data_IF_996855652307
#
_entry.id   IF_996855652307
#
_cell.length_a   1.000
_cell.length_b   1.000
_cell.length_c   1.000
_cell.angle_alpha   90.00
_cell.angle_beta   90.00
_cell.angle_gamma   90.00
#
_symmetry.space_group_name_H-M   'P 1'
#
loop_
_entity.id
_entity.type
_entity.pdbx_description
1 polymer ?
#
# COMPACT_ATOMS: atom_id res chain seq x y z
N UNK A 1 9.70 6.41 -13.19
CA UNK A 1 10.36 6.19 -11.97
C UNK A 1 9.20 7.25 -10.96
N UNK A 2 8.18 7.28 -10.55
CA UNK A 2 7.23 7.87 -9.89
C UNK A 2 8.21 8.82 -8.50
N UNK A 3 7.81 10.02 -8.82
CA UNK A 3 8.16 11.19 -7.85
C UNK A 3 7.20 11.38 -6.56
N UNK A 4 7.88 10.94 -5.18
CA UNK A 4 6.88 11.35 -4.20
C UNK A 4 6.43 12.61 -3.91
N UNK A 5 5.58 13.16 -3.93
CA UNK A 5 4.77 13.95 -3.56
C UNK A 5 5.08 14.58 -2.34
N UNK A 6 5.21 15.99 -2.29
CA UNK A 6 5.64 16.75 -0.91
C UNK A 6 5.01 16.46 0.04
N UNK A 7 5.06 16.13 1.43
CA UNK A 7 3.86 16.24 2.61
C UNK A 7 4.62 17.05 3.57
N UNK A 8 3.63 17.78 4.28
CA UNK A 8 4.26 19.35 5.26
C UNK A 8 3.47 18.44 5.94
N UNK A 9 5.09 18.05 7.16
CA UNK A 9 4.32 17.69 8.74
C UNK A 9 4.83 19.02 9.56
N UNK A 10 4.16 19.32 10.39
CA UNK A 10 4.37 20.36 11.60
C UNK A 10 4.51 19.65 12.72
N UNK A 11 5.84 19.93 13.39
CA UNK A 11 6.54 19.49 14.62
C UNK A 11 5.21 19.61 15.93
N UNK A 12 4.40 20.77 15.95
CA UNK A 12 3.33 20.80 16.59
C UNK A 12 2.15 19.69 16.63
N UNK A 13 1.86 18.96 15.55
CA UNK A 13 0.53 18.58 15.13
C UNK A 13 0.79 17.19 15.81
N UNK A 14 -0.62 16.50 16.04
CA UNK A 14 -0.32 15.67 16.77
C UNK A 14 -0.15 14.04 16.11
N UNK A 15 0.67 13.01 16.32
CA UNK A 15 1.21 12.08 15.48
C UNK A 15 0.47 11.45 14.86
N UNK A 16 -0.88 11.55 15.38
CA UNK A 16 -2.08 11.01 14.50
C UNK A 16 -2.33 11.68 12.94
N UNK A 17 -2.81 12.86 13.42
CA UNK A 17 -2.76 13.69 12.25
C UNK A 17 -1.72 13.62 11.25
N UNK A 18 -0.14 13.93 11.51
CA UNK A 18 0.74 13.69 10.37
C UNK A 18 0.56 11.77 9.98
N UNK A 19 0.07 10.96 10.67
CA UNK A 19 0.19 10.27 10.04
C UNK A 19 -1.27 9.69 9.21
N UNK A 20 -2.15 10.26 9.38
CA UNK A 20 -3.30 10.22 8.61
C UNK A 20 -2.85 10.89 7.25
N UNK A 21 -1.80 12.23 7.49
CA UNK A 21 -1.96 12.95 6.25
C UNK A 21 -1.03 12.31 5.36
N UNK A 22 0.09 11.42 5.51
CA UNK A 22 0.77 10.86 4.90
C UNK A 22 -0.06 9.65 4.28
N UNK A 23 -0.45 8.80 5.18
CA UNK A 23 -1.29 7.65 4.22
C UNK A 23 -2.38 7.86 3.76
N UNK A 24 -2.63 9.59 3.46
CA UNK A 24 -3.86 9.54 2.55
C UNK A 24 -2.57 9.75 1.19
N UNK A 25 -2.01 10.70 1.09
CA UNK A 25 -1.19 10.69 0.48
C UNK A 25 -0.61 9.77 -0.20
N UNK A 26 -0.12 8.82 0.18
CA UNK A 26 0.84 7.94 0.01
C UNK A 26 -0.25 7.17 -0.85
N UNK A 27 -1.57 6.86 -0.19
CA UNK A 27 -2.58 6.20 -0.58
C UNK A 27 -3.06 6.18 -2.72
N UNK A 28 -3.31 7.80 -2.37
CA UNK A 28 -3.19 8.27 -3.24
C UNK A 28 -3.00 8.34 -4.66
N UNK A 29 -1.20 8.58 -4.46
CA UNK A 29 -0.36 8.54 -5.37
C UNK A 29 -0.44 6.77 -5.55
N UNK A 30 -0.54 5.79 -5.17
CA UNK A 30 -0.41 4.42 -5.70
C UNK A 30 -1.76 4.10 -6.69
N UNK A 31 -3.21 4.64 -6.22
CA UNK A 31 -3.88 4.76 -6.66
C UNK A 31 -3.67 5.48 -8.08
N UNK A 32 -3.15 6.74 -8.47
CA UNK A 32 -3.24 7.08 -9.69
C UNK A 32 -1.73 6.45 -10.76
N UNK A 33 -1.59 5.26 -9.97
CA UNK A 33 -0.40 4.48 -11.25
C UNK A 33 -0.72 3.00 -11.23
N UNK A 34 -2.56 3.13 -11.00
CA UNK A 34 -3.40 1.44 -11.24
C UNK A 34 -3.92 1.52 -12.80
N UNK A 35 -3.64 2.48 -13.61
CA UNK A 35 -4.17 2.91 -15.08
C UNK A 35 -2.76 2.22 -15.74
N UNK A 36 -3.50 1.26 -16.44
CA UNK A 36 -2.24 0.42 -17.33
C UNK A 36 -1.54 -0.39 -16.82
N UNK A 37 -1.48 -0.69 -15.99
CA UNK A 37 -0.26 -1.37 -15.01
C UNK A 37 -0.29 -2.74 -15.30
N UNK A 38 -1.30 -3.27 -15.76
CA UNK A 38 -0.98 -4.90 -16.53
C UNK A 38 -0.45 -4.36 -17.97
N UNK A 39 -0.42 -3.72 -18.74
CA UNK A 39 0.88 -3.29 -19.79
C UNK A 39 1.99 -4.13 -19.70
N UNK A 40 2.45 -5.02 -20.86
CA UNK A 40 3.98 -5.45 -20.38
C UNK A 40 4.86 -4.82 -21.34
N UNK A 41 3.93 -3.97 -22.10
CA UNK A 41 5.13 -3.17 -23.35
C UNK A 41 5.67 -1.80 -22.91
N UNK A 42 4.72 -1.41 -21.85
CA UNK A 42 5.23 -0.28 -21.08
C UNK A 42 5.55 -0.33 -19.17
N UNK A 43 6.81 -1.17 -19.18
CA UNK A 43 7.54 -1.85 -17.91
C UNK A 43 7.44 -0.39 -16.75
N UNK A 44 7.56 1.07 -17.29
CA UNK A 44 7.87 1.40 -15.90
C UNK A 44 6.48 2.16 -15.21
N UNK A 45 5.22 1.78 -15.80
CA UNK A 45 3.65 1.59 -15.02
C UNK A 45 4.01 0.63 -13.86
N UNK A 46 4.30 -0.34 -14.37
CA UNK A 46 4.63 -1.88 -12.99
C UNK A 46 5.57 -1.06 -11.88
N UNK A 47 6.35 -0.34 -12.46
CA UNK A 47 7.74 -0.16 -11.77
C UNK A 47 7.06 1.31 -10.89
N UNK A 48 6.75 2.63 -11.57
CA UNK A 48 5.83 3.19 -10.18
C UNK A 48 4.80 2.77 -9.43
N UNK A 49 4.26 1.92 -10.11
CA UNK A 49 3.33 1.44 -9.10
C UNK A 49 3.46 0.39 -7.70
N UNK A 50 4.61 -0.22 -7.95
CA UNK A 50 5.41 -1.08 -7.28
C UNK A 50 6.18 -0.05 -6.14
N UNK A 51 6.69 1.09 -6.85
CA UNK A 51 7.37 2.45 -6.13
C UNK A 51 6.37 2.90 -5.05
N UNK A 52 5.55 3.36 -5.58
CA UNK A 52 4.49 3.90 -4.90
C UNK A 52 3.59 3.37 -3.06
N UNK A 53 3.22 1.85 -4.02
CA UNK A 53 2.97 0.31 -2.63
C UNK A 53 4.06 0.22 -1.54
N UNK A 54 5.62 0.28 -2.18
CA UNK A 54 6.25 0.26 -0.97
C UNK A 54 6.09 1.28 -0.07
N UNK A 55 6.43 2.17 -0.50
CA UNK A 55 6.30 3.57 0.00
C UNK A 55 4.95 3.05 1.36
N UNK A 56 3.66 3.42 0.71
CA UNK A 56 2.19 3.10 1.26
C UNK A 56 2.90 1.98 2.48
N UNK A 57 3.06 1.08 1.90
CA UNK A 57 3.66 0.08 3.08
C UNK A 57 4.47 0.12 4.04
N UNK A 58 5.35 0.66 3.70
CA UNK A 58 6.60 1.78 5.00
C UNK A 58 5.48 2.58 5.83
N UNK A 59 4.72 3.19 5.44
CA UNK A 59 4.32 4.06 5.93
C UNK A 59 3.06 3.67 7.07
N UNK A 60 2.14 2.80 6.61
CA UNK A 60 1.61 2.16 7.27
C UNK A 60 2.10 1.33 8.44
N UNK A 61 3.04 1.10 8.11
CA UNK A 61 4.16 -0.01 9.35
C UNK A 61 4.72 0.99 10.30
N UNK A 62 5.26 2.30 9.64
CA UNK A 62 6.01 3.27 10.65
C UNK A 62 5.09 3.77 12.11
N UNK A 63 3.96 4.22 11.21
CA UNK A 63 2.38 4.68 11.37
C UNK A 63 1.94 3.70 12.25
N UNK A 64 1.90 2.41 12.90
CA UNK A 64 0.75 1.49 12.98
C UNK A 64 0.31 1.94 14.29
N UNK A 65 1.20 2.31 15.81
CA UNK A 65 0.58 2.90 16.58
C UNK A 65 -0.81 4.03 16.06
N UNK A 66 -0.76 5.18 15.39
CA UNK A 66 -1.71 6.07 15.42
C UNK A 66 -2.73 5.45 14.46
N UNK A 67 -3.04 4.36 14.69
CA UNK A 67 -4.16 3.39 14.36
C UNK A 67 -4.97 2.80 14.92
N UNK A 68 -6.24 2.39 14.86
CA UNK A 68 -6.57 1.18 15.77
C UNK A 68 -6.23 -0.44 14.69
N UNK A 69 -5.53 -1.14 15.76
CA UNK A 69 -4.90 -2.07 15.41
C UNK A 69 -6.28 -2.96 14.31
N UNK A 70 -7.49 -3.12 14.69
CA UNK A 70 -8.48 -3.79 14.06
C UNK A 70 -8.97 -3.14 12.93
N UNK A 71 -8.70 -1.87 12.52
CA UNK A 71 -8.64 -1.28 11.30
C UNK A 71 -7.44 -1.04 10.37
N UNK A 72 -6.08 -1.58 11.49
CA UNK A 72 -4.70 -1.30 10.40
C UNK A 72 -4.67 -2.33 9.88
N UNK A 73 -4.58 -3.78 10.82
CA UNK A 73 -4.38 -5.32 10.15
C UNK A 73 -4.96 -5.65 9.25
N UNK A 74 -6.22 -5.37 8.53
CA UNK A 74 -6.74 -5.41 7.22
C UNK A 74 -6.57 -4.92 6.36
N UNK A 75 -6.09 -3.99 6.17
CA UNK A 75 -5.88 -3.38 5.31
C UNK A 75 -4.13 -3.17 5.28
N UNK A 76 -3.34 -3.06 6.04
CA UNK A 76 -1.94 -3.68 5.71
C UNK A 76 -1.04 -5.27 4.93
N UNK A 77 -2.45 -5.80 5.29
CA UNK A 77 -2.19 -7.11 4.74
C UNK A 77 -2.86 -7.30 3.89
N UNK A 78 -4.19 -6.38 2.63
CA UNK A 78 -3.90 -5.88 1.75
C UNK A 78 -2.98 -5.38 0.43
N UNK A 79 -2.23 -4.53 1.52
CA UNK A 79 -1.27 -3.52 0.69
C UNK A 79 -0.09 -4.81 0.35
N UNK A 80 0.07 -5.16 1.51
CA UNK A 80 1.39 -6.62 1.35
C UNK A 80 0.75 -7.32 0.27
N UNK A 81 0.21 -7.74 0.06
CA UNK A 81 -0.42 -8.89 -1.24
C UNK A 81 -0.58 -7.94 -2.47
N UNK A 82 -0.76 -6.64 -2.56
CA UNK A 82 -0.56 -6.16 -3.64
C UNK A 82 1.22 -5.94 -4.06
N UNK A 83 1.81 -5.18 -3.01
CA UNK A 83 2.91 -5.26 -2.85
C UNK A 83 4.10 -6.31 -3.41
N UNK A 84 3.63 -7.76 -2.87
CA UNK A 84 4.38 -8.99 -3.87
C UNK A 84 3.88 -9.52 -5.27
N UNK A 85 2.71 -8.93 -5.13
CA UNK A 85 1.74 -9.19 -6.50
C UNK A 85 2.87 -8.50 -7.35
N UNK A 86 2.89 -6.91 -7.31
CA UNK A 86 3.73 -6.09 -8.27
C UNK A 86 5.51 -6.02 -8.42
N UNK A 87 5.75 -6.95 -6.81
CA UNK A 87 7.33 -7.30 -7.38
C UNK A 87 7.67 -8.28 -7.72
N UNK A 88 6.53 -9.76 -7.78
CA UNK A 88 6.20 -11.16 -8.80
C UNK A 88 6.40 -10.87 -10.26
N UNK A 89 5.02 -9.72 -10.51
CA UNK A 89 4.88 -8.72 -11.94
C UNK A 89 6.60 -8.71 -12.50
N UNK A 90 7.17 -7.74 -11.54
CA UNK A 90 8.96 -6.58 -11.77
C UNK A 90 9.17 -7.35 -12.02
N UNK A 91 10.18 -8.59 -11.57
CA UNK A 91 11.16 -9.17 -11.04
C UNK A 91 11.89 -9.60 -12.67
N UNK A 92 10.94 -10.41 -12.98
CA UNK A 92 11.20 -10.98 -14.40
C UNK A 92 11.40 -10.16 -15.39
N UNK A 93 11.16 -8.96 -15.18
CA UNK A 93 11.20 -7.60 -16.42
C UNK A 93 12.65 -7.27 -16.23
N UNK A 94 13.29 -7.08 -15.17
CA UNK A 94 14.32 -6.62 -15.01
C UNK A 94 15.84 -7.66 -15.46
N UNK A 95 15.29 -8.94 -15.05
CA UNK A 95 15.92 -9.78 -15.69
C UNK A 95 16.12 -10.14 -16.86
N UNK A 96 15.44 -9.80 -17.52
CA UNK A 96 14.76 -9.43 -18.98
C UNK A 96 15.48 -8.68 -19.78
N UNK A 97 15.82 -7.74 -19.19
CA UNK A 97 16.58 -6.31 -19.56
C UNK A 97 17.99 -7.13 -19.68
N UNK A 98 18.17 -7.50 -18.15
CA UNK A 98 20.37 -7.47 -18.25
C UNK A 98 20.03 -8.81 -19.12
N UNK A 99 19.35 -9.93 -19.14
CA UNK A 99 19.76 -11.34 -20.32
C UNK A 99 20.06 -10.51 -21.54
N UNK A 100 19.06 -9.81 -21.88
CA UNK A 100 19.10 -9.34 -23.63
C UNK A 100 20.17 -8.81 -23.50
N UNK A 101 20.41 -7.40 -22.58
CA UNK A 101 21.74 -6.93 -23.00
C UNK A 101 22.97 -7.93 -22.97
N UNK A 102 23.19 -8.58 -21.84
CA UNK A 102 24.46 -10.20 -21.67
C UNK A 102 24.07 -10.83 -23.03
N UNK A 103 23.30 -10.94 -23.64
CA UNK A 103 22.79 -11.99 -24.89
C UNK A 103 23.74 -10.85 -26.46
N UNK A 104 23.64 -9.80 -26.17
CA UNK A 104 24.24 -8.98 -27.10
C UNK A 104 25.60 -8.75 -26.51
N UNK A 105 26.32 -8.69 -25.77
CA UNK A 105 27.89 -8.90 -25.74
C UNK A 105 28.27 -10.77 -25.75
N UNK A 106 27.92 -11.32 -26.02
CA UNK A 106 28.22 -13.01 -26.39
C UNK A 106 28.50 -13.27 -27.56
N UNK A 107 29.25 -14.37 -27.55
CA UNK A 107 29.09 -15.02 -28.82
C UNK A 107 28.16 -15.08 -29.57
N UNK A 108 27.66 -16.36 -30.46
CA UNK A 108 26.50 -16.26 -30.97
C UNK A 108 26.37 -17.81 -30.74
N UNK A 109 27.54 -18.89 -30.27
CA UNK A 109 27.42 -20.15 -29.91
C UNK A 109 26.86 -20.31 -29.09
N UNK A 110 26.57 -19.13 -27.82
CA UNK A 110 26.08 -18.76 -26.73
C UNK A 110 24.88 -18.74 -26.44
N UNK A 111 23.76 -18.07 -27.33
CA UNK A 111 22.70 -16.91 -27.45
C UNK A 111 21.90 -18.23 -27.35
N UNK A 112 21.54 -19.75 -27.81
CA UNK A 112 21.15 -20.91 -27.43
C UNK A 112 20.58 -20.93 -25.99
N UNK A 113 21.21 -20.78 -25.36
CA UNK A 113 21.54 -20.92 -24.07
C UNK A 113 20.58 -19.80 -22.83
N UNK A 114 21.08 -18.79 -23.61
CA UNK A 114 20.61 -17.17 -22.69
C UNK A 114 19.13 -17.22 -23.73
N UNK A 115 18.49 -17.66 -24.87
CA UNK A 115 17.73 -17.35 -25.26
C UNK A 115 16.53 -18.29 -24.70
N UNK A 116 16.96 -20.00 -24.01
CA UNK A 116 16.05 -20.55 -23.46
C UNK A 116 15.94 -19.78 -21.51
N UNK A 117 16.47 -19.03 -21.28
CA UNK A 117 15.95 -18.48 -20.30
C UNK A 117 15.53 -17.40 -20.07
N UNK A 118 15.67 -16.44 -21.47
CA UNK A 118 14.78 -15.02 -22.04
C UNK A 118 12.85 -15.96 -22.10
N UNK A 119 12.91 -17.24 -22.73
CA UNK A 119 11.83 -17.87 -22.97
C UNK A 119 11.34 -17.63 -21.45
N UNK A 120 11.69 -18.67 -20.21
CA UNK A 120 11.19 -19.16 -19.59
C UNK A 120 10.55 -18.09 -18.36
N UNK A 121 11.87 -16.65 -18.55
CA UNK A 121 11.14 -15.47 -18.07
C UNK A 121 10.20 -14.63 -18.46
N UNK A 122 9.73 -14.53 -19.90
CA UNK A 122 8.97 -14.48 -20.28
C UNK A 122 7.47 -15.13 -19.51
N UNK A 123 7.97 -16.16 -19.68
CA UNK A 123 6.24 -17.06 -19.03
C UNK A 123 6.11 -16.70 -17.59
N UNK A 124 7.80 -16.65 -16.95
CA UNK A 124 7.44 -15.93 -15.34
C UNK A 124 6.69 -14.30 -14.91
N UNK A 125 7.21 -13.10 -16.28
CA UNK A 125 6.24 -12.13 -16.76
C UNK A 125 4.81 -12.20 -16.70
N UNK A 126 4.45 -12.95 -17.30
CA UNK A 126 3.33 -13.71 -18.02
C UNK A 126 2.44 -14.27 -16.78
N UNK A 127 2.58 -15.24 -15.88
CA UNK A 127 2.01 -15.81 -14.62
C UNK A 127 2.30 -14.37 -13.57
N UNK A 128 3.42 -13.75 -13.57
CA UNK A 128 3.25 -12.53 -12.34
C UNK A 128 2.10 -11.56 -12.74
N UNK A 129 2.04 -11.16 -14.17
CA UNK A 129 0.68 -10.09 -14.57
C UNK A 129 -0.42 -10.78 -14.67
N UNK A 130 -0.84 -12.02 -14.45
CA UNK A 130 -1.92 -13.07 -13.99
C UNK A 130 -2.14 -12.71 -12.94
N UNK A 131 -0.73 -13.03 -11.85
CA UNK A 131 -1.33 -12.49 -10.20
C UNK A 131 -1.63 -11.30 -10.04
N UNK A 132 -1.06 -10.10 -10.46
CA UNK A 132 -1.40 -8.80 -10.28
C UNK A 132 -2.52 -8.49 -10.30
N UNK A 133 -3.27 -8.65 -11.85
CA UNK A 133 -4.52 -8.63 -11.73
C UNK A 133 -5.26 -9.36 -11.11
N UNK A 134 -5.22 -10.39 -10.39
CA UNK A 134 -5.64 -11.14 -9.39
C UNK A 134 -5.56 -9.94 -8.45
N UNK A 135 -4.70 -9.95 -8.13
CA UNK A 135 -4.14 -9.16 -6.90
C UNK A 135 -5.22 -7.07 -6.76
N UNK A 136 -4.89 -6.93 -7.65
CA UNK A 136 -5.79 -5.62 -7.96
C UNK A 136 -7.54 -5.86 -8.23
N UNK A 137 -8.28 -7.03 -8.93
CA UNK A 137 -9.14 -7.45 -8.67
C UNK A 137 -9.86 -7.62 -7.42
N UNK A 138 -9.17 -8.24 -6.47
CA UNK A 138 -9.35 -8.00 -5.00
C UNK A 138 -8.92 -6.45 -3.85
N UNK A 139 -8.24 -5.76 -4.87
CA UNK A 139 -8.25 -4.58 -4.04
C UNK A 139 -9.36 -3.76 -4.09
N UNK A 140 -9.92 -4.08 -5.70
CA UNK A 140 -11.60 -3.43 -5.73
C UNK A 140 -12.32 -4.05 -5.16
N UNK A 141 -12.65 -5.24 -4.98
CA UNK A 141 -13.65 -6.75 -4.26
C UNK A 141 -13.17 -5.54 -3.07
N UNK A 142 -12.34 -5.26 -2.16
CA UNK A 142 -12.60 -5.12 -0.73
C UNK A 142 -12.33 -3.77 -0.96
N UNK A 143 -12.63 -2.75 -1.51
CA UNK A 143 -13.08 -1.20 -1.29
C UNK A 143 -11.59 -0.73 -0.85
N UNK A 144 -10.10 -1.57 -1.06
CA UNK A 144 -9.00 -1.26 -0.86
C UNK A 144 -8.73 0.77 -0.60
N UNK A 145 -8.87 0.99 -1.52
CA UNK A 145 -9.20 2.87 -1.35
C UNK A 145 -9.61 3.02 -0.57
N UNK A 146 -11.07 2.89 -0.61
CA UNK A 146 -12.26 3.87 0.26
C UNK A 146 -11.88 3.38 1.74
N UNK A 147 -10.96 2.26 2.13
CA UNK A 147 -10.68 1.27 3.69
C UNK A 147 -9.09 2.05 4.09
N UNK A 148 -8.04 2.74 2.89
CA UNK A 148 -7.55 3.14 3.15
C UNK A 148 -7.98 4.84 3.44
N UNK A 149 -8.89 5.28 2.27
CA UNK A 149 -9.27 6.72 2.98
C UNK A 149 -10.38 6.52 4.24
N UNK A 150 -11.18 5.67 4.80
CA UNK A 150 -11.45 5.35 6.04
C UNK A 150 -10.70 5.55 7.25
N UNK A 151 -9.39 4.67 7.20
CA UNK A 151 -8.32 4.73 7.89
C UNK A 151 -7.72 5.95 8.45
N UNK A 152 -7.36 6.61 7.02
CA UNK A 152 -7.07 7.64 6.84
C UNK A 152 -7.67 9.34 7.82
N UNK A 153 -9.15 9.02 7.16
CA UNK A 153 -10.06 9.89 7.57
C UNK A 153 -10.20 10.25 9.34
N UNK A 154 -10.67 11.35 9.79
CA UNK A 154 -10.77 11.46 11.11
C UNK A 154 -11.14 10.42 12.22
N UNK A 155 -10.84 9.85 12.97
CA UNK A 155 -11.66 9.05 14.28
C UNK A 155 -12.57 9.53 14.53
N UNK A 156 -13.67 8.65 14.33
CA UNK A 156 -15.09 9.30 15.76
C UNK A 156 -14.47 9.90 16.32
N UNK A 157 -15.10 10.75 17.13
CA UNK A 157 -14.87 11.44 18.23
C UNK A 157 -14.89 10.39 19.44
N UNK A 158 -14.11 10.05 20.53
CA UNK A 158 -14.65 9.41 21.71
C UNK A 158 -15.89 9.96 22.17
N UNK A 159 -17.30 9.31 22.03
CA UNK A 159 -18.28 9.63 22.35
C UNK A 159 -17.77 10.33 24.00
N UNK A 160 -17.13 11.65 24.15
CA UNK A 160 -17.25 11.77 25.53
C UNK A 160 -17.85 11.74 26.63
N UNK A 161 -17.19 11.18 27.51
CA UNK A 161 -17.85 10.85 29.02
C UNK A 161 -18.76 11.59 29.16
N UNK A 162 -20.48 11.16 28.65
CA UNK A 162 -21.19 12.10 29.41
C UNK A 162 -21.05 12.16 30.87
N UNK A 163 -19.92 12.98 31.19
CA UNK A 163 -20.61 13.36 32.33
C UNK A 163 -22.24 13.48 32.57
N UNK A 164 -22.41 12.79 33.71
CA UNK A 164 -24.13 12.96 33.72
C UNK A 164 -23.75 14.22 35.26
N UNK A 165 -25.25 15.14 34.50
CA UNK A 165 -25.35 16.64 34.67
C UNK A 165 -25.43 16.64 36.48
N UNK A 166 -24.64 17.69 36.96
CA UNK A 166 -24.22 17.35 38.25
C UNK A 166 -25.73 18.37 38.10
N UNK A 167 -26.18 17.84 39.04
CA UNK A 167 -27.43 17.64 38.87
C UNK A 167 -28.39 17.08 39.46
N UNK A 168 -28.33 16.04 40.95
CA UNK A 168 -29.12 15.88 41.71
C UNK A 168 -28.70 15.58 43.40
N UNK A 169 -28.18 16.16 43.80
CA UNK A 169 -27.66 16.24 45.33
C UNK A 169 -28.50 15.85 46.01
N UNK A 170 -29.40 14.55 46.34
CA UNK A 170 -30.89 14.51 47.15
C UNK A 170 -29.50 14.72 48.31
N UNK A 171 -30.75 15.22 49.35
CA UNK A 171 -30.39 16.05 50.58
C UNK A 171 -29.90 14.48 51.35
N UNK A 172 -29.19 14.22 51.58
CA UNK A 172 -28.75 12.97 53.07
C UNK A 172 -29.98 13.63 54.16
N UNK A 173 -30.85 12.74 53.97
CA UNK A 173 -31.38 12.37 55.33
C UNK A 173 -30.95 11.65 56.68
N UNK A 174 -31.03 11.66 57.40
CA UNK A 174 -30.65 11.24 58.61
C UNK A 174 -31.26 10.22 59.04
N UNK A 175 -30.34 9.25 60.26
CA UNK A 175 -30.47 8.15 60.68
C UNK A 175 -30.82 8.86 62.18
N UNK A 176 -32.12 8.36 62.68
CA UNK A 176 -32.26 9.22 64.07
C UNK A 176 -33.68 9.01 65.16
N UNK A 177 -33.66 7.44 65.03
CA UNK A 177 -34.11 6.94 66.43
C UNK A 177 -35.70 6.39 65.77
#
# INVERSE_FOLDING_TARGET
MAKAREIAIDPGEPFAVAARRVVSVRAAELFDHAENVLDTGDIERVHDMRVTTRRLRAALEVFAEAFPKGRLRPVLRDVKRLADALGERRDPDVHIAEFTQLRAELAEADHPGVDLLLESLREEQARGNERLAAALERARESDLPGRLAALAGPAPEPEAEREPPLGELAPASEVGT
#
